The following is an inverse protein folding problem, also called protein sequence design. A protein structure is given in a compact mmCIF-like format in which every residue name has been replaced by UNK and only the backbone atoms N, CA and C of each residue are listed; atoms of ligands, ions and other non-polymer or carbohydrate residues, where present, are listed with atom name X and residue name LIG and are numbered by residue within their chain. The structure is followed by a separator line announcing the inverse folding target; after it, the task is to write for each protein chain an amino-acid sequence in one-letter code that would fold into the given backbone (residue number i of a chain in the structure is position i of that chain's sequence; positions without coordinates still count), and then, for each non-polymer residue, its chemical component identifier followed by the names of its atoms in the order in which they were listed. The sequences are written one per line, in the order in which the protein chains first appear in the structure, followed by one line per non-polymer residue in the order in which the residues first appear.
data_IF_963783286148
#
_entry.id   IF_963783286148
#
_cell.length_a   1.000
_cell.length_b   1.000
_cell.length_c   1.000
_cell.angle_alpha   90.00
_cell.angle_beta   90.00
_cell.angle_gamma   90.00
#
_symmetry.space_group_name_H-M   'P 1'
#
loop_
_entity.id
_entity.type
_entity.pdbx_description
1 polymer ?
#
# COMPACT_ATOMS: atom_id res chain seq x y z
N UNK A 1 10.25 -18.14 10.83
CA UNK A 1 10.58 -17.45 11.42
C UNK A 1 10.28 -17.59 12.96
N UNK A 2 10.36 -17.22 14.03
CA UNK A 2 10.02 -17.39 15.48
C UNK A 2 9.63 -16.58 15.85
N UNK A 3 8.28 -16.30 16.38
CA UNK A 3 7.59 -14.93 16.56
C UNK A 3 8.52 -14.00 17.87
N UNK A 4 8.97 -14.69 18.32
CA UNK A 4 9.69 -13.84 19.16
C UNK A 4 10.50 -12.43 18.55
N UNK A 5 11.32 -13.35 17.11
CA UNK A 5 11.96 -12.53 16.27
C UNK A 5 10.93 -11.51 15.52
N UNK A 6 9.50 -11.76 15.24
CA UNK A 6 9.04 -10.89 15.03
C UNK A 6 8.29 -9.98 15.51
N UNK A 7 8.78 -9.96 17.22
CA UNK A 7 8.17 -9.24 18.52
C UNK A 7 9.79 -7.99 18.45
N UNK A 8 10.83 -8.55 18.25
CA UNK A 8 11.67 -7.77 18.26
C UNK A 8 12.08 -6.94 17.16
N UNK A 9 11.71 -7.11 15.91
CA UNK A 9 11.80 -6.48 14.62
C UNK A 9 10.76 -5.37 14.49
N UNK A 10 9.31 -5.69 14.94
CA UNK A 10 8.21 -4.64 15.38
C UNK A 10 8.75 -3.95 16.22
N UNK A 11 9.26 -4.43 17.55
CA UNK A 11 10.37 -3.12 18.55
C UNK A 11 11.12 -2.34 17.72
N UNK A 12 12.09 -2.82 17.41
CA UNK A 12 12.90 -2.39 16.46
C UNK A 12 12.81 -1.09 15.49
N UNK A 13 11.77 -1.69 14.51
CA UNK A 13 11.05 -0.70 13.70
C UNK A 13 9.82 0.27 14.05
N UNK A 14 9.26 0.34 15.58
CA UNK A 14 8.43 1.14 15.95
C UNK A 14 8.71 2.60 15.99
N UNK A 15 8.24 3.92 15.33
CA UNK A 15 9.00 4.80 15.29
C UNK A 15 8.04 5.67 17.45
N UNK A 16 8.94 6.74 18.06
CA UNK A 16 8.62 6.96 19.11
C UNK A 16 7.79 7.86 19.08
N UNK A 17 6.43 7.75 20.26
CA UNK A 17 5.06 8.73 20.02
C UNK A 17 5.47 10.12 19.88
N UNK A 18 5.34 10.39 19.10
CA UNK A 18 5.11 12.16 18.88
C UNK A 18 4.23 12.74 19.95
N UNK A 19 4.84 13.80 20.26
CA UNK A 19 4.08 14.68 21.48
C UNK A 19 2.21 14.59 21.06
N UNK A 20 2.44 14.80 20.02
CA UNK A 20 0.77 14.77 19.51
C UNK A 20 0.01 13.55 18.80
N UNK A 21 0.95 12.42 18.56
CA UNK A 21 0.25 11.63 18.59
C UNK A 21 -0.69 10.85 19.26
N UNK A 22 -1.39 9.70 18.05
CA UNK A 22 -2.14 8.65 19.36
C UNK A 22 -1.71 7.94 20.06
N UNK A 23 -2.23 7.33 21.03
CA UNK A 23 -1.68 6.36 21.38
C UNK A 23 -0.85 5.25 21.75
N UNK A 24 -1.22 4.46 20.68
CA UNK A 24 -0.71 3.64 19.73
C UNK A 24 0.05 3.85 18.34
N UNK A 25 0.94 4.45 17.83
CA UNK A 25 1.61 4.99 17.27
C UNK A 25 1.08 3.97 15.66
N UNK A 26 0.43 4.61 14.89
CA UNK A 26 -0.13 4.27 13.49
C UNK A 26 1.42 2.95 12.82
N UNK A 27 1.13 2.18 12.22
CA UNK A 27 1.77 1.81 10.97
C UNK A 27 1.37 1.68 9.73
N UNK A 28 1.84 1.65 8.93
CA UNK A 28 2.28 1.89 7.68
C UNK A 28 1.38 0.79 7.18
N UNK A 29 -0.50 0.58 7.18
CA UNK A 29 -0.84 -0.54 6.72
C UNK A 29 -1.00 -0.70 5.20
N UNK A 30 -1.13 -1.95 4.57
CA UNK A 30 -1.33 -1.94 3.11
C UNK A 30 -1.88 -1.02 2.45
N UNK A 31 -3.47 -1.28 2.79
CA UNK A 31 -3.77 0.09 3.04
C UNK A 31 -4.18 0.84 4.20
N UNK A 32 -3.56 2.14 4.37
CA UNK A 32 -3.62 3.00 4.59
C UNK A 32 -4.83 3.05 5.55
N UNK A 33 -5.44 3.52 6.58
CA UNK A 33 -6.74 3.36 7.08
C UNK A 33 -6.93 4.72 8.44
N UNK A 34 -7.70 5.69 7.51
CA UNK A 34 -7.51 6.99 7.99
C UNK A 34 -8.40 7.20 9.79
N UNK A 35 -9.23 5.98 9.74
CA UNK A 35 -9.51 5.71 11.44
C UNK A 35 -8.81 5.46 12.31
N UNK A 36 -7.49 4.70 12.19
CA UNK A 36 -6.68 4.57 13.02
C UNK A 36 -5.85 5.68 13.36
N UNK A 37 -5.69 7.24 13.07
CA UNK A 37 -5.15 8.07 13.31
C UNK A 37 -4.21 8.56 12.09
N UNK A 38 -4.00 7.55 11.03
CA UNK A 38 -3.06 7.76 9.85
C UNK A 38 -3.21 9.26 9.11
N UNK A 39 -2.03 9.95 9.41
CA UNK A 39 -2.68 11.55 8.45
C UNK A 39 -1.53 11.48 7.28
N UNK A 40 -1.23 10.65 6.52
CA UNK A 40 -0.71 10.41 5.15
C UNK A 40 -1.79 10.54 4.23
N UNK A 41 -1.19 9.71 3.02
CA UNK A 41 -2.67 9.57 1.95
C UNK A 41 -3.12 7.92 2.38
N UNK A 42 -4.39 8.17 2.58
CA UNK A 42 -5.11 7.11 2.83
C UNK A 42 -5.25 6.04 1.78
N UNK A 43 -5.19 4.32 2.12
CA UNK A 43 -5.12 3.84 1.02
C UNK A 43 -6.62 3.20 0.45
N UNK A 44 -7.87 3.58 1.00
CA UNK A 44 -9.21 3.57 0.38
C UNK A 44 -9.83 4.96 0.99
N UNK A 45 -10.84 4.87 0.07
CA UNK A 45 -11.48 6.24 -0.23
C UNK A 45 -13.19 6.00 -0.34
N UNK A 46 -14.23 6.26 0.66
CA UNK A 46 -15.71 6.44 -0.02
C UNK A 46 -16.07 7.88 -0.04
N UNK A 47 -17.39 8.45 -0.81
CA UNK A 47 -17.97 9.59 -0.58
C UNK A 47 -17.49 10.22 0.09
N UNK A 48 -17.34 11.51 0.66
CA UNK A 48 -17.70 12.06 2.09
C UNK A 48 -16.44 11.87 2.74
N UNK A 49 -15.30 11.33 2.53
CA UNK A 49 -14.40 11.34 3.18
C UNK A 49 -14.16 9.66 4.51
N UNK A 50 -15.48 8.73 4.32
CA UNK A 50 -15.36 7.85 5.15
C UNK A 50 -14.15 7.22 4.70
N UNK A 51 -13.55 6.34 5.40
CA UNK A 51 -12.11 5.27 5.54
C UNK A 51 -13.26 3.71 5.62
N UNK A 52 -12.93 3.41 4.66
CA UNK A 52 -13.50 1.89 3.93
C UNK A 52 -13.42 0.36 4.67
N UNK A 53 -12.64 1.42 5.59
CA UNK A 53 -12.13 -0.34 6.25
C UNK A 53 -12.15 -0.41 7.75
N UNK A 54 -12.69 0.25 8.95
CA UNK A 54 -12.59 -0.50 10.02
C UNK A 54 -12.51 -1.89 10.51
N UNK A 55 -12.18 -1.97 11.65
CA UNK A 55 -11.10 -3.07 12.41
C UNK A 55 -11.04 -4.38 11.31
N UNK A 56 -10.85 -4.99 10.63
CA UNK A 56 -10.09 -5.98 9.85
C UNK A 56 -9.68 -6.80 10.53
N UNK A 57 -10.86 -8.19 10.74
CA UNK A 57 -10.83 -9.29 10.95
C UNK A 57 -10.35 -10.06 10.24
N UNK A 58 -8.66 -10.58 10.02
CA UNK A 58 -8.05 -11.59 8.99
C UNK A 58 -8.85 -12.85 9.21
N UNK A 59 -9.21 -13.31 8.52
CA UNK A 59 -9.90 -14.71 8.22
C UNK A 59 -9.07 -15.06 6.86
N UNK A 60 -8.57 -16.14 7.21
CA UNK A 60 -7.57 -17.06 6.52
C UNK A 60 -6.03 -16.19 6.19
N UNK A 61 -5.20 -16.93 6.77
CA UNK A 61 -3.96 -16.49 6.51
C UNK A 61 -3.22 -17.78 5.70
N UNK A 62 -3.28 -18.19 4.35
CA UNK A 62 -2.56 -19.21 3.74
C UNK A 62 -1.22 -18.86 3.05
N UNK A 63 -0.32 -18.55 4.18
CA UNK A 63 0.80 -18.86 3.97
C UNK A 63 1.60 -19.66 3.27
N UNK A 64 2.06 -20.28 2.29
CA UNK A 64 2.90 -21.17 1.40
C UNK A 64 4.09 -20.69 1.17
N UNK A 65 4.72 -21.99 1.03
CA UNK A 65 6.42 -21.93 -0.09
C UNK A 65 5.88 -22.55 -0.87
N UNK A 66 4.91 -21.98 -1.91
CA UNK A 66 5.11 -22.03 -3.27
C UNK A 66 6.02 -23.16 -3.98
N UNK A 67 6.50 -24.17 -4.71
CA UNK A 67 7.46 -24.50 -4.86
C UNK A 67 7.94 -23.80 -5.60
N UNK A 68 9.28 -24.10 -6.09
CA UNK A 68 10.51 -22.99 -6.50
C UNK A 68 10.71 -21.41 -5.77
N UNK A 69 10.47 -21.52 -4.63
CA UNK A 69 11.03 -20.25 -4.09
C UNK A 69 9.86 -19.47 -3.92
N UNK A 70 8.88 -19.73 -4.12
CA UNK A 70 8.12 -18.31 -4.06
C UNK A 70 7.30 -18.48 -2.61
N UNK A 71 6.65 -17.78 -2.33
CA UNK A 71 6.12 -17.26 -1.12
C UNK A 71 4.43 -16.62 -1.71
N UNK A 72 3.29 -17.03 -0.95
CA UNK A 72 1.86 -16.51 -1.16
C UNK A 72 1.56 -16.12 0.33
N UNK A 73 0.47 -14.62 -0.02
CA UNK A 73 0.07 -14.69 1.71
C UNK A 73 -1.35 -14.23 0.74
N UNK A 74 -2.32 -15.25 1.54
CA UNK A 74 -3.89 -14.04 1.06
C UNK A 74 -5.08 -13.96 2.26
N UNK A 75 -4.80 -12.62 2.40
CA UNK A 75 -5.82 -11.98 3.73
C UNK A 75 -6.92 -12.05 3.32
N UNK A 76 -8.14 -12.05 4.14
CA UNK A 76 -9.28 -11.82 3.53
C UNK A 76 -10.35 -10.75 4.86
N UNK A 77 -10.91 -10.22 5.15
CA UNK A 77 -11.35 -9.63 6.02
C UNK A 77 -12.55 -8.50 5.64
N UNK A 78 -13.27 -8.74 6.61
CA UNK A 78 -14.67 -7.84 7.21
C UNK A 78 -14.88 -7.28 7.72
N UNK A 79 -15.18 -5.63 6.79
CA UNK A 79 -15.79 -4.63 8.09
C UNK A 79 -17.34 -5.00 8.02
N UNK A 80 -17.74 -5.19 9.77
CA UNK A 80 -19.24 -5.55 10.30
C UNK A 80 -20.40 -3.97 10.02
N UNK A 81 -19.49 -3.18 9.75
CA UNK A 81 -19.91 -1.78 10.07
C UNK A 81 -20.46 -1.13 8.64
N UNK A 82 -19.54 -1.33 7.60
CA UNK A 82 -19.90 -1.26 5.98
C UNK A 82 -19.99 -2.03 5.44
N UNK A 83 -20.45 -3.43 5.94
CA UNK A 83 -20.88 -4.98 5.09
C UNK A 83 -20.11 -4.62 3.97
N UNK A 84 -18.91 -4.63 4.07
CA UNK A 84 -17.33 -4.85 3.42
C UNK A 84 -16.02 -5.98 3.64
N UNK A 85 -15.92 -6.26 2.35
CA UNK A 85 -15.02 -7.88 2.25
C UNK A 85 -14.07 -6.87 1.89
N UNK A 86 -12.20 -7.15 2.21
CA UNK A 86 -11.29 -6.54 1.88
C UNK A 86 -10.61 -7.61 1.54
N UNK A 87 -10.24 -7.68 0.60
CA UNK A 87 -9.29 -9.35 0.23
C UNK A 87 -8.23 -8.72 -0.55
N UNK A 88 -6.27 -9.01 0.37
CA UNK A 88 -5.30 -8.60 0.07
C UNK A 88 -4.99 -9.84 -0.51
N UNK A 89 -3.73 -10.17 -1.32
CA UNK A 89 -3.30 -10.70 -1.94
C UNK A 89 -1.28 -10.42 -2.54
N UNK A 90 -0.18 -11.38 -1.42
CA UNK A 90 0.55 -10.09 -1.67
C UNK A 90 1.33 -12.00 -2.25
N UNK A 91 2.32 -11.87 -2.86
CA UNK A 91 3.53 -12.81 -3.67
C UNK A 91 4.78 -12.40 -3.72
N UNK A 92 5.61 -12.98 -3.25
CA UNK A 92 6.98 -12.94 -2.92
C UNK A 92 7.69 -13.82 -4.23
N UNK A 93 7.97 -13.18 -5.53
CA UNK A 93 9.03 -14.14 -6.45
C UNK A 93 10.16 -14.37 -5.97
N UNK A 94 10.83 -15.55 -6.66
CA UNK A 94 11.87 -16.15 -6.06
C UNK A 94 13.73 -14.71 -6.76
N UNK A 95 12.48 -13.68 -7.13
CA UNK A 95 13.31 -12.84 -7.61
C UNK A 95 13.61 -11.59 -6.96
N UNK A 96 13.29 -11.69 -5.87
CA UNK A 96 12.95 -10.83 -4.69
C UNK A 96 11.97 -9.92 -5.36
N UNK A 97 11.12 -9.85 -6.06
CA UNK A 97 9.96 -9.44 -6.71
C UNK A 97 8.81 -9.39 -5.85
N UNK A 98 8.29 -8.38 -5.39
CA UNK A 98 6.97 -8.29 -4.64
C UNK A 98 5.41 -7.72 -5.27
N UNK A 99 4.54 -8.77 -5.77
CA UNK A 99 3.81 -8.66 -6.47
C UNK A 99 2.59 -8.47 -4.97
N UNK A 100 1.24 -7.48 -4.98
CA UNK A 100 0.39 -7.03 -4.33
C UNK A 100 -0.82 -6.73 -5.02
N UNK A 101 -2.18 -7.43 -4.54
CA UNK A 101 -3.68 -6.75 -5.16
C UNK A 101 -4.77 -6.89 -4.11
N UNK A 102 -5.15 -5.56 -4.05
CA UNK A 102 -6.05 -5.36 -3.21
C UNK A 102 -7.78 -5.47 -3.90
N UNK A 103 -8.76 -5.69 -3.53
CA UNK A 103 -9.66 -6.01 -3.74
C UNK A 103 -10.89 -5.30 -2.89
N UNK A 104 -11.58 -4.70 -3.29
CA UNK A 104 -13.41 -4.73 -2.48
C UNK A 104 -14.49 -5.18 -2.64
N UNK A 105 -15.36 -6.15 -1.69
CA UNK A 105 -15.94 -6.43 -1.73
C UNK A 105 -17.63 -5.91 -0.82
N UNK A 106 -18.63 -5.50 -1.98
CA UNK A 106 -19.86 -5.28 -0.95
C UNK A 106 -20.93 -6.69 -0.89
N UNK A 107 -21.05 -6.54 0.03
CA UNK A 107 -21.74 -7.58 1.14
C UNK A 107 -22.78 -7.49 1.17
N UNK A 108 -23.49 -6.24 1.32
CA UNK A 108 -25.04 -5.64 1.87
C UNK A 108 -25.54 -5.79 0.98
N UNK A 109 -25.64 -6.43 -0.74
CA UNK A 109 -26.50 -6.66 -2.02
C UNK A 109 -27.02 -4.62 -2.45
N UNK A 110 -26.54 -3.79 -1.32
CA UNK A 110 -26.64 -2.48 -2.34
C UNK A 110 -25.18 -1.27 -2.87
N UNK A 111 -26.01 -0.82 -3.94
CA UNK A 111 -24.95 -0.18 -4.74
C UNK A 111 -23.40 0.52 -3.28
N UNK A 112 -22.42 0.19 -3.97
CA UNK A 112 -20.80 1.06 -2.87
C UNK A 112 -20.39 1.50 -4.11
N UNK A 113 -20.17 2.97 -3.76
CA UNK A 113 -19.09 3.48 -4.59
C UNK A 113 -17.99 3.74 -4.41
N UNK A 114 -16.67 3.42 -4.31
CA UNK A 114 -15.42 2.99 -4.11
C UNK A 114 -15.07 4.10 -5.18
N UNK A 115 -14.26 5.13 -4.07
CA UNK A 115 -13.03 6.51 -4.70
C UNK A 115 -11.88 5.79 -5.23
N UNK A 116 -11.65 5.11 -4.58
CA UNK A 116 -9.80 4.41 -4.82
C UNK A 116 -9.31 3.13 -3.66
N UNK A 117 -8.40 2.59 -4.10
CA UNK A 117 -8.13 1.86 -3.06
C UNK A 117 -6.41 1.59 -3.66
N UNK A 118 -5.49 2.06 -2.84
CA UNK A 118 -4.39 1.87 -2.93
C UNK A 118 -3.73 1.49 -1.86
N UNK A 119 -2.38 0.62 -2.46
CA UNK A 119 -1.78 -0.12 -1.56
C UNK A 119 -0.16 1.04 -1.31
N UNK A 120 0.27 1.12 0.05
CA UNK A 120 0.89 1.92 0.53
C UNK A 120 2.13 0.72 1.17
N UNK A 121 3.52 0.59 0.69
CA UNK A 121 4.78 0.23 1.00
C UNK A 121 5.51 1.16 1.58
N UNK A 122 5.76 1.03 3.07
CA UNK A 122 7.22 1.66 3.37
C UNK A 122 8.25 1.51 2.49
N UNK A 123 8.55 3.19 2.35
CA UNK A 123 9.79 2.84 1.27
C UNK A 123 11.14 3.11 2.61
N UNK A 124 11.85 2.79 1.98
CA UNK A 124 13.56 2.61 3.03
C UNK A 124 13.97 4.28 3.85
N UNK A 125 13.89 4.27 4.87
CA UNK A 125 14.60 5.53 5.68
C UNK A 125 15.56 6.24 5.45
N UNK A 126 16.58 5.47 4.38
CA UNK A 126 18.09 5.59 3.73
C UNK A 126 17.83 6.31 1.94
N UNK A 127 16.59 6.16 1.65
CA UNK A 127 16.11 6.62 0.29
C UNK A 127 16.65 7.95 0.03
N UNK A 128 18.00 8.33 -1.12
CA UNK A 128 18.17 9.93 -1.31
C UNK A 128 17.61 10.35 -2.43
N UNK A 129 17.15 9.40 -3.21
CA UNK A 129 16.76 9.56 -4.71
C UNK A 129 15.64 8.94 -5.19
N UNK A 130 14.65 9.38 -5.80
CA UNK A 130 13.69 8.83 -6.81
C UNK A 130 14.20 9.27 -8.23
N UNK A 131 13.48 8.05 -8.59
CA UNK A 131 13.47 7.73 -10.16
C UNK A 131 12.09 7.34 -10.96
N UNK A 132 11.73 8.39 -11.60
CA UNK A 132 10.58 8.49 -12.25
C UNK A 132 10.87 8.15 -13.94
N UNK A 133 9.28 8.06 -14.52
CA UNK A 133 9.43 7.89 -15.97
C UNK A 133 8.86 8.59 -16.25
N UNK A 134 8.92 9.70 -17.28
CA UNK A 134 8.30 10.96 -18.09
C UNK A 134 8.19 10.70 -19.84
N UNK A 135 7.86 11.63 -20.41
CA UNK A 135 7.79 11.68 -21.43
C UNK A 135 6.31 12.20 -21.61
N UNK A 136 6.58 11.81 -23.68
CA UNK A 136 5.47 12.26 -24.22
C UNK A 136 5.53 11.62 -25.96
N UNK A 137 4.79 11.91 -26.63
CA UNK A 137 4.42 10.89 -27.78
C UNK A 137 5.23 11.17 -28.52
N UNK A 138 5.97 9.53 -29.66
CA UNK A 138 7.58 9.95 -29.58
C UNK A 138 8.06 10.36 -29.11
N UNK A 139 8.54 10.29 -27.67
CA UNK A 139 9.66 10.65 -26.49
C UNK A 139 9.60 10.29 -25.21
N UNK A 140 9.26 8.67 -25.81
CA UNK A 140 8.73 8.27 -23.87
C UNK A 140 9.55 7.66 -23.06
N UNK A 141 8.94 7.18 -22.05
CA UNK A 141 10.05 6.85 -20.91
C UNK A 141 11.81 7.39 -20.64
N UNK A 142 11.76 8.70 -20.38
CA UNK A 142 12.66 9.10 -20.35
C UNK A 142 13.01 9.15 -18.31
N UNK A 143 13.57 8.58 -18.46
CA UNK A 143 14.41 8.42 -16.65
C UNK A 143 14.40 10.01 -16.29
N UNK A 144 13.59 10.42 -15.48
CA UNK A 144 13.52 11.70 -13.94
C UNK A 144 14.21 11.41 -13.10
N UNK A 145 15.18 12.13 -12.58
CA UNK A 145 15.86 11.50 -11.45
C UNK A 145 15.55 13.13 -10.35
N UNK A 146 14.98 12.85 -8.99
CA UNK A 146 15.16 13.57 -8.08
C UNK A 146 15.15 13.37 -7.18
N UNK A 147 15.90 14.44 -6.04
CA UNK A 147 15.68 14.17 -4.50
C UNK A 147 14.69 13.30 -3.76
N UNK A 148 14.44 12.44 -3.31
CA UNK A 148 13.74 12.23 -1.88
C UNK A 148 13.22 13.11 -0.62
N UNK A 149 12.68 14.02 -1.03
CA UNK A 149 12.73 14.95 0.21
C UNK A 149 11.06 14.56 0.78
N UNK A 150 10.70 15.33 2.00
CA UNK A 150 10.09 15.67 2.48
C UNK A 150 8.80 16.00 1.96
N UNK A 151 7.46 15.29 1.35
CA UNK A 151 6.47 16.14 0.68
C UNK A 151 5.69 14.93 0.30
N UNK A 152 4.93 15.12 -0.93
CA UNK A 152 4.16 13.93 -2.29
C UNK A 152 5.08 14.33 -3.09
N UNK A 153 4.73 13.69 -3.92
CA UNK A 153 5.43 13.09 -5.48
C UNK A 153 4.35 12.51 -6.23
N UNK A 154 3.42 13.18 -6.87
CA UNK A 154 2.36 12.60 -7.37
C UNK A 154 2.13 12.61 -9.24
N UNK A 155 2.30 11.44 -9.77
CA UNK A 155 2.10 10.81 -10.96
C UNK A 155 0.69 10.69 -11.28
N UNK A 156 -0.15 11.24 -11.55
CA UNK A 156 -1.36 10.82 -12.28
C UNK A 156 -1.91 10.75 -13.60
N UNK A 157 -2.45 10.03 -14.63
CA UNK A 157 -2.89 10.20 -15.52
C UNK A 157 -4.01 10.18 -15.43
N UNK A 158 -5.07 11.53 -16.42
CA UNK A 158 -6.03 11.21 -16.64
C UNK A 158 -6.71 11.21 -17.99
N UNK A 159 -6.54 10.95 -18.75
CA UNK A 159 -6.46 10.37 -20.13
C UNK A 159 -7.33 8.71 -20.67
N UNK A 160 -7.77 8.59 -18.91
CA UNK A 160 -8.71 6.89 -19.36
C UNK A 160 -8.24 5.05 -19.76
N UNK A 161 -7.12 5.63 -20.40
CA UNK A 161 -6.06 4.59 -20.91
C UNK A 161 -4.46 5.09 -20.13
N UNK A 162 -3.58 4.12 -20.35
CA UNK A 162 -2.44 4.19 -19.76
C UNK A 162 -1.64 5.22 -20.78
N UNK A 163 -1.61 6.26 -20.75
CA UNK A 163 -0.44 7.14 -21.28
C UNK A 163 0.64 6.39 -21.04
N UNK A 164 2.06 7.05 -22.20
CA UNK A 164 2.65 6.65 -22.75
C UNK A 164 4.08 7.98 -21.58
N UNK A 165 3.39 8.73 -21.34
CA UNK A 165 3.86 9.82 -20.80
C UNK A 165 3.77 10.14 -19.59
N UNK A 166 3.05 9.07 -18.50
CA UNK A 166 2.84 8.65 -17.50
C UNK A 166 2.96 7.12 -17.45
N UNK A 167 4.25 6.37 -18.24
CA UNK A 167 4.11 4.70 -17.55
C UNK A 167 4.03 4.61 -15.65
N UNK A 168 2.88 3.71 -15.72
CA UNK A 168 3.16 2.57 -14.48
C UNK A 168 4.39 2.87 -14.06
N UNK A 169 5.32 2.97 -12.97
CA UNK A 169 6.46 2.68 -12.31
C UNK A 169 6.92 3.84 -12.21
N UNK A 170 7.58 3.84 -10.31
CA UNK A 170 8.66 4.47 -9.75
C UNK A 170 9.52 3.50 -9.46
N UNK A 171 10.92 4.24 -9.60
CA UNK A 171 11.56 3.37 -8.77
C UNK A 171 12.51 4.67 -7.91
N UNK A 172 12.59 3.61 -6.47
CA UNK A 172 13.54 4.05 -5.20
C UNK A 172 14.94 4.16 -5.62
N UNK A 173 15.98 4.65 -5.48
CA UNK A 173 17.27 4.31 -5.75
C UNK A 173 17.67 4.94 -3.79
N UNK A 174 18.47 3.67 -3.49
CA UNK A 174 19.55 3.54 -2.64
C UNK A 174 20.60 3.25 -2.99
N UNK A 175 21.17 4.99 -2.68
CA UNK A 175 22.63 4.52 -2.40
C UNK A 175 23.70 4.64 -1.34
#
# INVERSE_FOLDING_TARGET
MPDSVLGELIRATTAPNAANGVDVPPRVALPPEAWTGWTGTPGSGAPHGRSVVSPVRAHGLVGGAARAGRWGLSVSAVDLITDLRLGLILELLPTGLLRARASVTSLSGEPYVLDGLDLAFPGPARAEEILDLAGRWAKERLPQRASFDVGARVREGRHGHRTRAVPAGSAILLR
#
